data_IF_609672816579
#
_entry.id   IF_609672816579
#
_cell.length_a   1.000
_cell.length_b   1.000
_cell.length_c   1.000
_cell.angle_alpha   90.00
_cell.angle_beta   90.00
_cell.angle_gamma   90.00
#
_symmetry.space_group_name_H-M   'P 1'
#
loop_
_entity.id
_entity.type
_entity.pdbx_description
1 polymer ?
#
# COMPACT_ATOMS: atom_id res chain seq x y z
N UNK A 1 -15.43 4.44 -21.86
CA UNK A 1 -16.57 4.42 -20.86
C UNK A 1 -15.24 4.73 -19.46
N UNK A 2 -15.31 5.78 -18.51
CA UNK A 2 -14.63 5.35 -16.98
C UNK A 2 -15.54 4.36 -16.67
N UNK A 3 -16.58 4.39 -16.55
CA UNK A 3 -17.41 3.74 -15.52
C UNK A 3 -17.20 2.28 -15.51
N UNK A 4 -17.33 1.47 -16.73
CA UNK A 4 -16.59 0.96 -17.12
C UNK A 4 -15.10 0.39 -17.04
N UNK A 5 -14.58 0.80 -16.95
CA UNK A 5 -12.74 1.05 -16.68
C UNK A 5 -12.71 0.85 -15.29
N UNK A 6 -13.35 1.63 -14.20
CA UNK A 6 -13.65 1.27 -12.73
C UNK A 6 -14.30 -0.03 -12.17
N UNK A 7 -15.28 -0.66 -13.08
CA UNK A 7 -15.80 -2.00 -12.63
C UNK A 7 -15.09 -2.86 -13.27
N UNK A 8 -14.25 -2.72 -14.52
CA UNK A 8 -13.19 -4.14 -14.74
C UNK A 8 -11.58 -3.63 -13.90
N UNK A 9 -11.40 -2.91 -13.07
CA UNK A 9 -10.39 -2.35 -12.16
C UNK A 9 -10.80 -2.78 -10.71
N UNK A 10 -12.26 -2.89 -10.47
CA UNK A 10 -12.65 -3.30 -9.31
C UNK A 10 -12.93 -4.34 -9.17
N UNK A 11 -13.12 -5.42 -10.51
CA UNK A 11 -13.31 -6.72 -10.95
C UNK A 11 -11.58 -7.98 -10.36
N UNK A 12 -10.82 -6.63 -11.43
CA UNK A 12 -9.38 -7.11 -11.08
C UNK A 12 -8.77 -7.24 -9.85
N UNK A 13 -8.97 -6.07 -8.85
CA UNK A 13 -9.08 -6.40 -7.35
C UNK A 13 -9.77 -7.62 -7.26
N UNK A 14 -10.62 -7.38 -7.05
CA UNK A 14 -11.61 -8.89 -6.50
C UNK A 14 -11.19 -9.88 -6.90
N UNK A 15 -10.39 -10.40 -8.03
CA UNK A 15 -10.14 -11.81 -8.30
C UNK A 15 -8.63 -11.60 -7.56
N UNK A 16 -7.87 -10.70 -7.42
CA UNK A 16 -6.88 -10.88 -6.59
C UNK A 16 -7.09 -10.74 -5.03
N UNK A 17 -8.15 -10.40 -4.41
CA UNK A 17 -8.58 -10.85 -2.98
C UNK A 17 -8.69 -12.42 -3.23
N UNK A 18 -9.77 -13.08 -4.35
CA UNK A 18 -10.14 -14.03 -4.38
C UNK A 18 -9.02 -15.08 -4.56
N UNK A 19 -8.44 -14.74 -5.28
CA UNK A 19 -7.06 -15.54 -5.38
C UNK A 19 -5.99 -16.01 -4.14
N UNK A 20 -6.14 -15.15 -3.42
CA UNK A 20 -5.67 -15.11 -2.19
C UNK A 20 -6.52 -15.49 -1.25
N UNK A 21 -7.80 -15.82 -1.16
CA UNK A 21 -8.76 -16.52 -0.77
C UNK A 21 -8.77 -17.85 -1.16
N UNK A 22 -8.96 -18.15 -2.47
CA UNK A 22 -8.85 -19.72 -2.43
C UNK A 22 -7.63 -19.96 -2.74
N UNK A 23 -6.78 -20.01 -2.42
CA UNK A 23 -5.25 -20.66 -3.11
C UNK A 23 -4.99 -21.47 -1.98
N UNK A 24 -5.53 -22.67 -2.52
CA UNK A 24 -4.53 -24.36 -2.88
C UNK A 24 -3.73 -23.79 -3.78
N UNK A 25 -3.28 -23.17 -5.01
CA UNK A 25 -2.97 -22.66 -6.25
C UNK A 25 -1.73 -22.89 -5.80
N UNK A 26 -0.44 -23.51 -6.14
CA UNK A 26 1.24 -23.49 -5.85
C UNK A 26 1.95 -22.20 -6.67
N UNK A 27 1.58 -21.36 -6.80
CA UNK A 27 1.98 -20.27 -7.16
C UNK A 27 3.54 -20.11 -5.74
N UNK A 28 4.70 -20.01 -5.77
CA UNK A 28 5.56 -19.93 -5.11
C UNK A 28 5.42 -18.49 -5.34
N UNK A 29 4.72 -17.42 -4.12
CA UNK A 29 5.28 -16.24 -3.59
C UNK A 29 6.53 -15.66 -3.28
N UNK A 30 7.53 -14.95 -3.67
CA UNK A 30 8.59 -14.63 -3.28
C UNK A 30 8.15 -13.77 -2.43
N UNK A 31 8.66 -14.17 -1.58
CA UNK A 31 8.24 -13.28 0.20
C UNK A 31 9.61 -13.12 0.41
N UNK A 32 9.57 -11.59 1.11
CA UNK A 32 11.18 -11.16 0.99
C UNK A 32 10.96 -10.51 2.67
N UNK A 33 11.87 -10.64 3.57
CA UNK A 33 11.21 -9.45 4.50
C UNK A 33 12.17 -8.69 4.24
N UNK A 34 11.22 -7.53 5.30
CA UNK A 34 11.59 -6.05 5.19
C UNK A 34 13.11 -6.52 6.15
N UNK A 35 13.55 -4.41 5.80
CA UNK A 35 14.68 -4.95 6.77
C UNK A 35 15.13 -3.13 7.29
N UNK A 36 14.24 -2.81 8.26
CA UNK A 36 14.48 -1.55 8.74
C UNK A 36 15.32 -1.16 9.65
N UNK A 37 16.03 0.50 9.24
CA UNK A 37 16.67 0.54 10.08
C UNK A 37 16.46 2.25 10.78
N UNK A 38 16.79 2.36 11.65
CA UNK A 38 16.82 3.37 12.83
C UNK A 38 17.09 4.51 11.91
N UNK A 39 16.09 5.15 12.00
CA UNK A 39 16.63 6.76 11.74
C UNK A 39 16.56 7.24 12.77
N UNK A 40 18.21 8.51 12.70
CA UNK A 40 17.62 9.80 13.46
C UNK A 40 16.59 10.35 13.74
N UNK A 41 15.74 10.27 14.59
CA UNK A 41 14.55 10.83 14.80
C UNK A 41 14.40 12.73 15.32
N UNK A 42 13.62 12.83 14.15
CA UNK A 42 13.51 14.33 14.27
C UNK A 42 12.06 14.36 15.21
N UNK A 43 12.02 15.50 15.64
CA UNK A 43 10.81 15.88 16.12
C UNK A 43 9.85 15.98 15.55
N UNK A 44 8.82 14.67 15.42
CA UNK A 44 7.38 15.31 15.14
C UNK A 44 6.58 16.26 14.49
N UNK A 45 6.71 17.20 15.82
CA UNK A 45 6.20 18.69 14.94
C UNK A 45 7.01 19.58 13.72
N UNK A 46 8.50 19.03 13.98
CA UNK A 46 9.19 19.68 12.76
C UNK A 46 9.18 18.85 11.83
N UNK A 47 8.87 17.50 11.50
CA UNK A 47 8.44 17.11 10.29
C UNK A 47 7.34 17.49 9.59
N UNK A 48 6.49 17.80 10.94
CA UNK A 48 4.98 18.30 10.17
C UNK A 48 4.73 19.23 9.72
N UNK A 49 5.67 20.32 10.57
CA UNK A 49 5.24 21.83 9.71
C UNK A 49 7.01 21.70 8.66
N UNK A 50 7.73 20.81 8.07
CA UNK A 50 8.26 20.94 7.16
C UNK A 50 8.03 19.97 5.97
N UNK A 51 6.83 19.28 5.91
CA UNK A 51 5.99 18.39 5.53
C UNK A 51 5.58 19.26 4.22
N UNK A 52 5.62 18.81 3.10
CA UNK A 52 4.75 19.28 1.99
C UNK A 52 4.33 17.88 0.87
N UNK A 53 3.15 18.61 -0.01
CA UNK A 53 2.89 17.75 -0.52
C UNK A 53 4.24 17.94 -2.17
N UNK A 54 4.52 17.20 -2.28
CA UNK A 54 4.94 17.29 -3.86
C UNK A 54 4.02 17.43 -4.72
N UNK A 55 4.93 17.54 -6.07
CA UNK A 55 4.36 18.46 -7.21
C UNK A 55 4.84 17.96 -8.35
N UNK A 56 6.33 17.80 -7.88
CA UNK A 56 7.08 16.68 -9.29
C UNK A 56 8.11 15.67 -8.05
N UNK A 57 8.36 14.58 -9.10
CA UNK A 57 9.45 13.68 -8.56
C UNK A 57 10.51 13.77 -9.50
N UNK A 58 11.69 13.29 -9.31
CA UNK A 58 12.74 13.53 -9.72
C UNK A 58 13.13 11.90 -10.35
N UNK A 59 12.52 11.08 -10.34
CA UNK A 59 12.58 9.53 -10.51
C UNK A 59 14.30 8.81 -10.07
N UNK A 60 14.35 9.65 -9.07
CA UNK A 60 15.87 9.09 -8.25
C UNK A 60 14.93 7.62 -7.56
N UNK A 61 15.87 6.35 -7.75
CA UNK A 61 15.56 5.34 -6.92
C UNK A 61 15.41 5.68 -5.75
N UNK A 62 14.64 4.89 -4.86
CA UNK A 62 14.60 4.89 -3.06
C UNK A 62 15.43 3.27 -3.06
N UNK A 63 16.33 3.44 -1.71
CA UNK A 63 16.63 2.56 -1.24
C UNK A 63 15.69 1.14 -0.67
N UNK A 64 15.82 -0.24 -0.84
CA UNK A 64 14.99 -1.15 -0.05
C UNK A 64 15.17 -0.70 0.96
N UNK A 65 15.84 -0.20 2.24
CA UNK A 65 15.63 -0.12 3.56
C UNK A 65 15.02 1.07 3.79
N UNK A 66 15.11 1.86 2.97
CA UNK A 66 13.89 3.33 3.17
C UNK A 66 12.64 3.13 2.72
N UNK A 67 12.39 1.81 1.88
CA UNK A 67 11.41 1.55 2.11
C UNK A 67 11.27 0.67 3.17
N UNK A 68 11.79 -0.33 3.11
CA UNK A 68 11.31 -0.88 4.55
C UNK A 68 11.32 -0.43 5.90
N UNK A 69 11.50 0.67 6.04
CA UNK A 69 11.78 1.96 6.73
C UNK A 69 10.40 2.27 6.66
N UNK A 70 9.82 2.70 5.90
CA UNK A 70 7.91 3.43 5.36
C UNK A 70 7.13 2.25 6.36
N UNK A 71 7.49 1.07 5.44
CA UNK A 71 6.56 -0.38 5.55
C UNK A 71 6.75 -0.60 7.18
N UNK A 72 7.74 -0.68 7.79
CA UNK A 72 7.61 -0.64 9.31
C UNK A 72 6.71 0.06 10.06
N UNK A 73 6.96 1.60 10.14
CA UNK A 73 5.98 2.45 10.63
C UNK A 73 4.46 1.92 10.32
N UNK A 74 4.19 0.81 9.09
CA UNK A 74 2.43 0.91 8.93
C UNK A 74 2.49 -0.30 9.83
N UNK A 75 3.46 -1.31 10.55
CA UNK A 75 3.07 -2.56 11.32
C UNK A 75 2.14 -2.04 12.63
N UNK A 76 2.51 -1.18 13.27
CA UNK A 76 2.16 0.11 14.93
C UNK A 76 0.72 -0.20 14.24
N UNK A 77 -0.21 -1.18 15.35
CA UNK A 77 -1.58 -1.42 15.09
C UNK A 77 -2.08 0.23 15.58
N UNK A 78 -3.53 0.64 14.64
CA UNK A 78 -4.20 1.49 14.97
C UNK A 78 -4.83 1.30 16.07
N UNK A 79 -5.12 1.98 17.32
CA UNK A 79 -5.78 1.88 18.26
C UNK A 79 -6.71 2.92 17.85
N UNK A 80 -7.93 1.78 18.52
CA UNK A 80 -9.51 2.78 17.78
C UNK A 80 -10.58 2.03 18.89
N UNK A 81 -11.69 2.61 19.09
CA UNK A 81 -13.09 1.71 19.45
C UNK A 81 -13.49 0.85 18.40
N UNK A 82 -13.04 0.55 17.30
CA UNK A 82 -13.77 -0.51 16.47
C UNK A 82 -13.34 -1.77 16.41
N UNK A 83 -12.23 -2.21 16.45
CA UNK A 83 -11.28 -3.29 16.91
C UNK A 83 -10.00 -3.34 16.78
N UNK A 84 -9.46 -3.70 18.27
CA UNK A 84 -7.92 -3.28 18.35
C UNK A 84 -7.14 -4.52 17.64
N UNK A 85 -7.89 -5.67 16.73
CA UNK A 85 -6.80 -7.15 16.67
C UNK A 85 -6.51 -7.14 15.21
N UNK A 86 -7.92 -6.66 14.76
CA UNK A 86 -7.62 -6.64 12.99
C UNK A 86 -7.70 -5.31 12.35
N UNK A 87 -6.75 -5.38 11.48
CA UNK A 87 -7.06 -4.10 10.32
C UNK A 87 -7.91 -4.47 9.42
N UNK A 88 -8.32 -3.35 8.87
CA UNK A 88 -9.72 -3.41 8.00
C UNK A 88 -9.32 -3.22 6.54
N UNK A 89 -7.74 -3.07 6.52
CA UNK A 89 -7.45 -2.72 5.26
C UNK A 89 -5.78 -3.56 5.27
N UNK A 90 -5.89 -3.55 3.64
CA UNK A 90 -4.45 -4.53 3.22
C UNK A 90 -3.52 -3.10 2.62
N UNK A 91 -2.29 -3.25 2.48
CA UNK A 91 -1.57 -2.54 1.99
C UNK A 91 -0.86 -3.38 0.38
N UNK A 92 -1.16 -2.66 -0.63
CA UNK A 92 0.00 -2.84 -1.83
C UNK A 92 0.45 -2.06 -1.93
N UNK A 93 1.62 -2.64 -3.11
CA UNK A 93 2.39 -1.08 -3.79
C UNK A 93 2.98 -1.82 -5.21
N UNK A 94 3.19 -0.91 -5.80
CA UNK A 94 4.22 -0.80 -6.88
C UNK A 94 5.23 -0.24 -6.76
N UNK A 95 6.38 -1.06 -6.83
CA UNK A 95 7.56 -0.80 -6.90
C UNK A 95 7.77 0.03 -8.34
N UNK A 96 8.04 0.71 -8.72
CA UNK A 96 8.56 1.10 -9.55
C UNK A 96 10.34 1.60 -10.13
N UNK A 97 10.86 1.72 -8.80
CA UNK A 97 12.28 2.17 -8.98
C UNK A 97 12.89 2.09 -7.60
N UNK A 98 13.32 0.95 -6.75
CA UNK A 98 13.63 0.25 -5.42
C UNK A 98 14.92 -0.03 -5.99
N UNK A 99 16.14 0.44 -5.25
CA UNK A 99 17.77 -0.01 -5.23
C UNK A 99 16.98 -2.34 -4.52
N UNK A 100 18.35 -2.64 -5.41
CA UNK A 100 18.18 -3.87 -5.27
C UNK A 100 16.84 -5.06 -5.42
N UNK A 101 15.64 -4.01 -5.80
CA UNK A 101 14.23 -5.18 -5.50
C UNK A 101 13.87 -5.09 -7.06
N UNK A 102 13.46 -6.18 -7.47
CA UNK A 102 12.80 -6.62 -9.01
C UNK A 102 10.88 -4.97 -8.43
N UNK A 103 11.34 -4.88 -9.60
CA UNK A 103 10.28 -3.96 -10.44
C UNK A 103 9.04 -4.79 -10.21
N UNK A 104 7.97 -3.95 -9.82
CA UNK A 104 6.26 -5.25 -9.54
C UNK A 104 5.68 -4.64 -9.31
N UNK A 105 4.19 -5.54 -8.94
CA UNK A 105 3.37 -5.22 -7.53
C UNK A 105 3.78 -6.43 -6.88
N UNK A 106 3.35 -5.72 -5.24
CA UNK A 106 3.73 -6.41 -4.01
C UNK A 106 2.82 -6.18 -3.25
N UNK A 107 2.36 -7.02 -2.44
CA UNK A 107 1.47 -7.03 -1.11
C UNK A 107 2.62 -7.01 0.22
N UNK A 108 1.88 -6.08 0.83
CA UNK A 108 2.89 -5.90 2.14
C UNK A 108 1.93 -6.94 3.39
N UNK A 109 2.86 -8.41 3.97
CA UNK A 109 2.54 -8.83 4.81
C UNK A 109 2.59 -8.49 6.15
N UNK A 110 1.63 -7.65 7.00
CA UNK A 110 2.56 -7.05 8.22
C UNK A 110 2.04 -7.86 9.00
N UNK A 111 1.97 -9.33 8.99
CA UNK A 111 1.89 -10.30 10.17
C UNK A 111 3.43 -10.75 10.25
N UNK A 112 3.94 -10.74 9.00
CA UNK A 112 5.44 -11.60 8.60
C UNK A 112 6.47 -10.47 8.68
N UNK A 113 5.97 -9.38 8.60
CA UNK A 113 7.10 -8.32 8.02
C UNK A 113 8.04 -8.50 6.93
N UNK A 114 6.92 -8.88 5.60
CA UNK A 114 7.26 -9.41 4.45
C UNK A 114 6.57 -8.75 3.37
N UNK A 115 7.65 -8.51 2.02
CA UNK A 115 6.86 -8.15 1.12
C UNK A 115 6.57 -9.49 0.00
N UNK A 116 5.40 -9.85 -0.71
CA UNK A 116 5.01 -10.28 -1.15
C UNK A 116 5.17 -10.16 -3.27
N UNK A 117 5.90 -10.51 -3.58
CA UNK A 117 5.72 -10.28 -5.66
C UNK A 117 4.43 -10.76 -5.93
N UNK A 118 3.56 -10.28 -6.34
CA UNK A 118 2.60 -10.44 -6.74
C UNK A 118 2.25 -10.60 -8.39
N UNK A 119 2.91 -9.44 -9.20
CA UNK A 119 3.33 -9.80 -10.26
C UNK A 119 4.48 -9.13 -10.87
N UNK A 120 5.46 -9.36 -11.07
CA UNK A 120 6.80 -8.84 -12.11
C UNK A 120 6.75 -7.40 -13.05
N UNK A 121 7.71 -7.36 -13.38
CA UNK A 121 7.79 -6.30 -14.59
C UNK A 121 6.50 -5.35 -14.73
N UNK A 122 5.96 -4.81 -13.56
CA UNK A 122 4.88 -3.66 -13.83
C UNK A 122 5.65 -2.36 -14.12
N UNK A 123 5.51 -2.08 -15.77
CA UNK A 123 5.60 -0.80 -16.03
C UNK A 123 5.25 0.57 -15.22
N UNK A 124 6.35 1.90 -15.46
CA UNK A 124 6.24 2.52 -14.65
C UNK A 124 4.46 3.27 -15.14
N UNK A 125 4.21 3.21 -16.11
CA UNK A 125 2.90 3.87 -16.74
C UNK A 125 1.97 3.49 -16.16
N UNK A 126 1.44 2.18 -15.96
CA UNK A 126 0.72 1.53 -14.97
C UNK A 126 0.22 2.43 -13.57
N UNK A 127 1.18 2.70 -13.14
CA UNK A 127 0.89 3.58 -11.57
C UNK A 127 0.69 5.03 -12.11
N UNK A 128 0.65 5.41 -12.81
CA UNK A 128 0.00 6.59 -13.83
C UNK A 128 -1.48 6.23 -14.48
N UNK A 129 -1.82 5.23 -14.78
CA UNK A 129 -3.21 4.65 -15.17
C UNK A 129 -4.17 4.66 -14.06
N UNK A 130 -3.63 3.94 -13.36
CA UNK A 130 -4.30 3.67 -12.20
C UNK A 130 -4.30 4.38 -11.06
N UNK A 131 -4.25 5.46 -11.14
CA UNK A 131 -4.15 7.03 -10.39
C UNK A 131 -4.49 8.19 -11.42
N UNK A 132 -5.69 7.84 -12.30
CA UNK A 132 -6.40 8.80 -12.94
C UNK A 132 -5.52 9.24 -14.28
N UNK A 133 -4.35 8.46 -14.32
CA UNK A 133 -3.60 9.28 -15.50
C UNK A 133 -2.26 10.21 -15.44
N UNK A 134 -1.96 10.30 -14.09
CA UNK A 134 -1.58 11.38 -13.66
C UNK A 134 0.30 11.08 -13.69
N UNK A 135 1.28 11.58 -14.14
CA UNK A 135 2.21 11.74 -14.55
C UNK A 135 2.96 11.81 -13.11
N UNK A 136 2.57 12.34 -12.34
CA UNK A 136 3.33 12.21 -10.39
C UNK A 136 3.17 10.69 -10.21
N UNK A 137 2.39 9.50 -10.39
CA UNK A 137 2.64 8.44 -9.85
C UNK A 137 3.39 7.53 -10.74
N UNK A 138 3.34 8.02 -11.98
CA UNK A 138 4.73 7.17 -13.10
C UNK A 138 6.01 7.27 -12.80
N UNK A 139 6.22 8.72 -12.19
CA UNK A 139 7.25 9.30 -11.76
C UNK A 139 7.64 9.06 -10.20
N UNK A 140 6.63 8.30 -9.29
CA UNK A 140 7.42 8.11 -8.23
C UNK A 140 7.74 6.87 -7.98
N UNK A 141 9.02 6.50 -7.34
CA UNK A 141 9.91 5.15 -6.64
C UNK A 141 9.01 4.29 -6.43
N UNK A 142 8.02 4.68 -5.58
CA UNK A 142 6.59 3.09 -5.11
C UNK A 142 5.74 4.37 -4.73
N UNK A 143 4.57 3.53 -5.37
CA UNK A 143 2.54 4.01 -5.38
C UNK A 143 2.08 3.32 -4.13
N UNK A 144 1.90 3.76 -3.26
CA UNK A 144 1.07 2.94 -2.24
C UNK A 144 -0.18 2.71 -2.46
N UNK A 145 -1.06 1.39 -2.29
CA UNK A 145 -3.02 1.21 -2.46
C UNK A 145 -3.15 0.58 -1.45
N UNK A 146 -3.98 1.23 -0.43
CA UNK A 146 -4.46 0.85 0.57
C UNK A 146 -6.46 0.67 0.17
N UNK A 147 -6.50 -0.55 0.48
CA UNK A 147 -7.09 -1.64 0.14
C UNK A 147 -8.11 -2.26 0.95
N UNK A 148 -9.78 -2.58 0.82
CA UNK A 148 -10.66 -3.00 1.64
C UNK A 148 -11.76 -3.97 0.86
N UNK A 149 -11.60 -4.95 1.59
CA UNK A 149 -12.89 -6.08 1.57
C UNK A 149 -14.21 -5.09 2.09
N UNK A 150 -14.76 -3.93 1.40
CA UNK A 150 -16.20 -3.08 1.93
C UNK A 150 -16.83 -4.07 2.47
N UNK A 151 -17.49 -5.16 1.13
CA UNK A 151 -18.44 -6.05 1.53
C UNK A 151 -18.43 -7.20 3.10
N UNK A 152 -17.24 -7.59 3.36
CA UNK A 152 -16.98 -7.89 4.36
C UNK A 152 -16.94 -7.08 5.71
N UNK A 153 -16.31 -5.81 5.67
CA UNK A 153 -16.50 -4.87 6.60
C UNK A 153 -17.80 -3.83 6.73
N UNK A 154 -18.91 -4.39 6.11
CA UNK A 154 -19.92 -3.39 5.67
C UNK A 154 -20.68 -4.79 6.37
N UNK A 155 -20.63 -6.37 6.40
CA UNK A 155 -21.16 -7.12 7.00
C UNK A 155 -21.14 -7.32 8.48
N UNK A 156 -19.57 -6.94 9.15
CA UNK A 156 -19.46 -6.92 10.53
C UNK A 156 -19.61 -5.93 10.89
N UNK A 157 -19.90 -4.62 10.83
CA UNK A 157 -19.59 -3.53 11.32
C UNK A 157 -20.55 -2.20 11.19
N UNK A 158 -21.43 -2.70 9.86
CA UNK A 158 -22.86 -2.50 9.34
C UNK A 158 -22.59 -0.83 8.42
N UNK A 159 -23.07 0.06 8.52
CA UNK A 159 -22.59 1.14 7.96
C UNK A 159 -21.75 1.96 8.41
N UNK A 160 -21.06 1.79 9.51
CA UNK A 160 -19.54 2.14 10.34
C UNK A 160 -18.92 1.58 9.66
N UNK A 161 -18.40 0.44 9.47
CA UNK A 161 -17.64 0.31 8.86
C UNK A 161 -16.62 0.97 7.34
N UNK A 162 -17.92 1.12 6.71
CA UNK A 162 -17.30 2.25 5.88
C UNK A 162 -16.38 3.41 5.96
N UNK A 163 -17.06 4.47 7.10
CA UNK A 163 -16.02 5.14 8.01
C UNK A 163 -14.84 4.83 9.01
N UNK A 164 -14.97 3.46 9.40
CA UNK A 164 -13.99 2.91 9.95
C UNK A 164 -12.80 2.38 8.79
N UNK A 165 -12.85 2.11 7.93
CA UNK A 165 -12.18 1.79 6.90
C UNK A 165 -10.91 3.08 6.45
N UNK A 166 -11.93 4.11 5.90
CA UNK A 166 -11.51 5.42 5.45
C UNK A 166 -10.54 6.48 6.62
N UNK A 167 -11.08 5.98 8.12
CA UNK A 167 -10.15 6.06 9.44
C UNK A 167 -9.07 5.69 9.29
N UNK A 168 -9.24 4.40 9.22
CA UNK A 168 -7.85 3.69 9.77
C UNK A 168 -6.78 4.00 7.90
N UNK A 169 -7.66 4.15 7.19
CA UNK A 169 -6.35 4.26 5.55
C UNK A 169 -6.02 5.68 5.86
N UNK A 170 -6.55 6.38 6.37
CA UNK A 170 -5.84 8.00 6.59
C UNK A 170 -5.28 8.04 7.41
N UNK A 171 -4.91 7.21 8.91
CA UNK A 171 -3.93 6.93 9.30
C UNK A 171 -2.66 6.43 8.94
N UNK A 172 -2.99 5.57 8.06
CA UNK A 172 -1.46 4.61 7.22
C UNK A 172 -1.29 5.77 6.50
N UNK A 173 -1.94 6.00 5.86
CA UNK A 173 -1.60 7.71 4.58
C UNK A 173 -0.76 8.27 5.34
N UNK A 174 -1.05 8.64 6.74
CA UNK A 174 -0.50 9.73 7.65
C UNK A 174 1.16 9.28 8.07
N UNK A 175 1.28 7.71 8.40
CA UNK A 175 2.40 7.40 8.44
C UNK A 175 3.14 7.11 7.31
N UNK A 176 2.77 6.98 6.06
CA UNK A 176 3.44 7.15 4.50
C UNK A 176 3.93 8.19 4.91
N UNK A 177 3.95 9.20 5.01
CA UNK A 177 3.77 10.46 4.47
C UNK A 177 4.29 11.38 5.43
N UNK A 178 4.77 11.01 6.77
CA UNK A 178 5.28 11.68 8.05
C UNK A 178 6.93 10.68 7.82
#
# INVERSE_FOLDING_TARGET
NSSDEVREWTRSIATMQEIRETEDVNVKIQSKPIDPRPIISQSLSDVILLRGSARKFSRQPITFTQLSNILYSLTTPTHSDFDDKKSMVDIYFIANDVTKMQKGAYFFNRKDNSIDLLKANVQRNVSGYLCLEQSLFSDASVVFYIMTNLGLIVDILGNRGYRSCQFESGIIAGRIYL
#
